data_IF_976448724532
#
_entry.id   IF_976448724532
#
_cell.length_a   1.000
_cell.length_b   1.000
_cell.length_c   1.000
_cell.angle_alpha   90.00
_cell.angle_beta   90.00
_cell.angle_gamma   90.00
#
_symmetry.space_group_name_H-M   'P 1'
#
loop_
_entity.id
_entity.type
_entity.pdbx_description
1 polymer ?
#
# COMPACT_ATOMS: atom_id res chain seq x y z
N UNK A 1 -4.06 12.89 11.71
CA UNK A 1 -3.57 11.32 12.62
C UNK A 1 -4.80 10.74 12.91
N UNK A 2 -4.70 9.81 12.83
CA UNK A 2 -5.54 8.39 13.47
C UNK A 2 -4.78 7.96 14.36
N UNK A 3 -5.71 7.62 15.95
CA UNK A 3 -4.54 6.48 16.97
C UNK A 3 -5.19 5.24 16.03
N UNK A 4 -3.85 3.99 16.57
CA UNK A 4 -4.10 2.67 16.12
C UNK A 4 -3.68 2.16 17.39
N UNK A 5 -4.92 1.10 18.28
CA UNK A 5 -4.49 0.58 19.41
C UNK A 5 -3.20 -0.32 18.82
N UNK A 6 -2.27 -0.47 19.79
CA UNK A 6 -1.59 -1.66 19.97
C UNK A 6 -2.42 -2.97 20.48
N UNK A 7 -1.25 -3.78 19.98
CA UNK A 7 -1.38 -5.59 20.15
C UNK A 7 -1.59 -6.32 18.89
N UNK A 8 -2.49 -7.06 18.85
CA UNK A 8 -2.58 -7.92 17.43
C UNK A 8 -2.58 -7.18 16.14
N UNK A 9 -1.85 -7.74 15.43
CA UNK A 9 -1.61 -7.82 14.28
C UNK A 9 -1.82 -8.66 12.79
N UNK A 10 -2.23 -8.77 11.65
CA UNK A 10 -1.86 -9.61 10.94
C UNK A 10 -1.07 -8.95 9.37
N UNK A 11 -0.51 -9.19 8.86
CA UNK A 11 0.83 -9.15 7.45
C UNK A 11 0.45 -9.98 6.96
N UNK A 12 -0.21 -9.38 5.73
CA UNK A 12 -0.87 -10.68 4.87
C UNK A 12 -2.07 -10.92 4.79
N UNK A 13 -2.07 -12.05 3.88
CA UNK A 13 -3.47 -13.08 3.43
C UNK A 13 -3.02 -14.09 3.54
N UNK A 14 -4.22 -15.24 3.21
CA UNK A 14 -3.31 -16.70 2.59
C UNK A 14 -3.35 -16.68 0.70
N UNK A 15 -2.26 -16.08 0.40
CA UNK A 15 -2.13 -16.11 -0.99
C UNK A 15 -2.66 -17.62 -1.73
N UNK A 16 -3.55 -17.71 -3.01
CA UNK A 16 -2.92 -18.71 -3.10
C UNK A 16 -1.88 -19.78 -3.76
N UNK A 17 -0.74 -19.64 -3.75
CA UNK A 17 0.46 -19.89 -3.38
C UNK A 17 0.72 -20.90 -2.48
N UNK A 18 0.10 -20.85 -0.88
CA UNK A 18 0.76 -20.94 -0.55
C UNK A 18 1.98 -20.82 0.43
N UNK A 19 3.19 -20.04 0.09
CA UNK A 19 3.98 -19.50 0.01
C UNK A 19 4.20 -18.69 1.29
N UNK A 20 3.43 -18.07 1.52
CA UNK A 20 3.38 -17.12 2.65
C UNK A 20 1.83 -16.74 3.11
N UNK A 21 1.38 -17.54 4.27
CA UNK A 21 0.16 -17.14 5.02
C UNK A 21 0.41 -15.75 5.92
N UNK A 22 -1.21 -15.84 6.51
CA UNK A 22 -1.19 -14.56 7.58
C UNK A 22 -0.13 -14.62 8.70
N UNK A 23 0.73 -13.86 8.54
CA UNK A 23 1.80 -13.39 9.54
C UNK A 23 1.36 -12.63 11.08
N UNK A 24 1.30 -13.27 11.92
CA UNK A 24 0.73 -12.52 13.38
C UNK A 24 1.83 -11.79 13.70
N UNK A 25 1.69 -10.81 14.34
CA UNK A 25 2.79 -9.71 15.24
C UNK A 25 1.99 -9.05 16.44
N UNK A 26 3.17 -8.25 16.99
CA UNK A 26 2.04 -7.76 17.58
C UNK A 26 2.94 -6.27 17.38
N UNK A 27 1.79 -5.26 17.48
CA UNK A 27 2.41 -3.66 17.18
C UNK A 27 2.60 -3.22 18.43
N UNK A 28 2.93 -1.87 19.02
CA UNK A 28 2.49 -0.93 20.00
C UNK A 28 1.86 0.10 19.74
N UNK A 29 1.46 0.67 20.47
CA UNK A 29 -0.30 1.85 20.27
C UNK A 29 0.77 3.34 19.03
N UNK A 30 0.13 3.00 18.02
CA UNK A 30 0.90 4.30 17.57
C UNK A 30 -0.29 5.46 16.76
N UNK A 31 0.22 6.40 16.15
CA UNK A 31 -0.56 7.21 15.11
C UNK A 31 -0.26 7.08 13.80
N UNK A 32 -0.94 7.45 13.08
CA UNK A 32 -0.61 7.42 11.68
C UNK A 32 -1.71 8.50 10.59
N UNK A 33 -1.12 8.90 10.24
CA UNK A 33 -2.15 10.52 9.28
C UNK A 33 -3.41 9.71 8.86
N UNK A 34 -4.21 10.34 8.43
CA UNK A 34 -5.59 9.95 8.24
C UNK A 34 -6.10 10.07 6.64
N UNK A 35 -4.93 11.10 6.09
CA UNK A 35 -4.77 11.32 4.44
C UNK A 35 -3.42 11.04 4.43
N UNK A 36 -3.41 10.42 2.81
CA UNK A 36 -1.68 10.76 1.95
C UNK A 36 -1.31 12.27 2.37
N UNK A 37 -0.28 12.42 2.71
CA UNK A 37 0.68 13.78 2.41
C UNK A 37 0.05 14.38 0.97
N UNK A 38 -0.11 15.79 1.12
CA UNK A 38 -0.61 16.58 0.18
C UNK A 38 0.59 17.56 -0.54
N UNK A 39 0.31 17.72 -1.55
CA UNK A 39 0.85 18.70 -2.72
C UNK A 39 1.71 20.21 -1.82
N UNK A 40 0.58 20.52 -1.21
CA UNK A 40 0.59 21.59 -0.48
C UNK A 40 1.59 21.35 0.58
N UNK A 41 1.11 20.37 1.52
CA UNK A 41 2.23 19.80 2.41
C UNK A 41 3.51 19.82 2.64
N UNK A 42 3.90 19.17 1.16
CA UNK A 42 5.02 18.88 0.89
C UNK A 42 5.94 19.42 0.23
N UNK A 43 4.98 20.90 -0.30
CA UNK A 43 6.16 22.45 -0.56
C UNK A 43 5.92 22.97 0.34
N UNK A 44 5.40 22.68 1.72
CA UNK A 44 5.95 23.55 2.83
C UNK A 44 6.90 23.31 3.00
N UNK A 45 7.13 21.92 3.00
CA UNK A 45 8.53 20.97 3.59
C UNK A 45 10.22 21.26 2.44
N UNK A 46 9.71 21.91 1.22
CA UNK A 46 10.03 22.40 0.35
C UNK A 46 11.01 23.31 0.80
N UNK A 47 10.26 24.56 0.84
CA UNK A 47 10.25 25.99 1.22
C UNK A 47 10.77 26.13 2.54
N UNK A 48 10.56 24.96 3.65
CA UNK A 48 11.23 25.29 4.97
C UNK A 48 13.19 24.45 5.07
N UNK A 49 13.52 23.70 4.25
CA UNK A 49 14.18 23.06 4.23
C UNK A 49 15.04 23.51 3.32
N UNK A 50 14.50 23.84 2.15
CA UNK A 50 15.39 23.72 0.73
C UNK A 50 15.57 22.14 0.47
N UNK A 51 14.48 21.12 0.81
CA UNK A 51 14.90 19.56 0.29
C UNK A 51 14.54 19.84 -1.35
N UNK A 52 14.69 18.99 -2.39
CA UNK A 52 14.70 18.76 -3.35
C UNK A 52 12.76 18.75 -3.56
N UNK A 53 12.28 19.73 -4.65
CA UNK A 53 10.92 19.24 -4.90
C UNK A 53 10.88 17.39 -5.62
N UNK A 54 9.12 17.41 -5.24
CA UNK A 54 9.02 15.63 -6.35
C UNK A 54 9.67 16.07 -7.51
N UNK A 55 9.80 14.71 -7.87
CA UNK A 55 9.53 14.64 -9.30
C UNK A 55 8.59 14.88 -10.30
N UNK A 56 7.92 15.41 -10.26
CA UNK A 56 6.29 15.46 -10.70
C UNK A 56 5.91 17.07 -10.33
N UNK A 57 6.49 17.70 -9.36
CA UNK A 57 5.94 18.83 -8.92
C UNK A 57 5.78 19.91 -10.10
N UNK A 58 6.40 19.78 -11.61
CA UNK A 58 5.68 20.80 -12.31
C UNK A 58 5.00 20.57 -13.20
N UNK A 59 4.44 18.99 -12.82
CA UNK A 59 3.04 18.36 -14.07
C UNK A 59 1.82 19.13 -13.08
N UNK A 60 1.14 19.75 -14.14
CA UNK A 60 -0.49 20.58 -13.14
C UNK A 60 -0.94 19.58 -12.96
N UNK A 61 -0.92 18.21 -13.73
CA UNK A 61 -2.28 17.22 -13.66
C UNK A 61 -1.94 16.55 -11.96
N UNK A 62 -0.35 16.73 -11.30
CA UNK A 62 0.25 15.51 -10.66
C UNK A 62 0.14 16.33 -9.62
N UNK A 63 0.28 17.98 -9.22
CA UNK A 63 0.53 19.28 -8.59
C UNK A 63 -0.48 19.53 -8.06
N UNK A 64 -1.79 19.55 -7.92
CA UNK A 64 -2.95 19.97 -7.37
C UNK A 64 -2.74 19.56 -6.32
N UNK A 65 -3.12 20.91 -5.26
CA UNK A 65 -2.69 21.25 -3.34
C UNK A 65 -3.14 20.39 -3.01
N UNK A 66 -4.58 19.66 -3.08
CA UNK A 66 -5.34 18.43 -2.33
C UNK A 66 -4.98 16.98 -2.66
N UNK A 67 -4.24 17.32 -4.05
CA UNK A 67 -4.06 15.77 -4.39
C UNK A 67 -2.74 15.05 -3.46
N UNK A 68 -3.12 13.66 -3.33
CA UNK A 68 -1.37 13.39 -2.42
C UNK A 68 -0.21 13.62 -3.51
N UNK A 69 0.82 13.83 -2.93
CA UNK A 69 1.95 13.88 -3.25
C UNK A 69 2.84 12.75 -4.15
N UNK A 70 2.94 12.55 -5.24
CA UNK A 70 3.08 11.95 -6.05
C UNK A 70 5.23 11.94 -6.43
N UNK A 71 5.76 10.84 -6.98
CA UNK A 71 7.39 11.18 -7.59
C UNK A 71 8.60 11.23 -6.64
N UNK A 72 8.18 10.80 -5.27
CA UNK A 72 8.60 11.32 -3.98
C UNK A 72 9.66 10.00 -4.05
N UNK A 73 11.12 10.24 -3.45
CA UNK A 73 11.94 8.94 -3.14
C UNK A 73 11.83 8.22 -2.05
N UNK A 74 11.90 7.01 -1.39
CA UNK A 74 11.79 6.33 -0.08
C UNK A 74 12.28 7.32 1.08
N UNK A 75 13.95 8.14 1.08
CA UNK A 75 14.77 9.09 1.39
C UNK A 75 14.18 10.11 1.71
N UNK A 76 13.30 11.13 1.00
CA UNK A 76 12.45 12.21 0.82
C UNK A 76 11.42 11.69 1.65
N UNK A 77 10.37 11.04 1.59
CA UNK A 77 9.53 10.56 2.55
C UNK A 77 9.89 10.35 3.98
N UNK A 78 10.97 9.80 4.42
CA UNK A 78 11.89 9.65 5.43
C UNK A 78 12.58 10.78 6.09
N UNK A 79 12.86 11.83 5.33
CA UNK A 79 13.14 13.45 5.44
C UNK A 79 12.04 13.90 5.87
N UNK A 80 10.98 14.02 5.35
CA UNK A 80 9.67 14.79 5.21
C UNK A 80 9.05 14.62 6.40
N UNK A 81 9.03 13.02 6.99
CA UNK A 81 8.12 12.40 8.06
C UNK A 81 8.96 13.06 9.17
N UNK A 82 10.45 13.02 9.13
CA UNK A 82 11.38 13.40 10.44
C UNK A 82 11.38 14.89 10.39
N UNK A 83 11.41 15.88 9.50
CA UNK A 83 10.87 17.18 9.64
C UNK A 83 9.46 17.50 10.42
N UNK A 84 8.51 16.91 10.43
CA UNK A 84 7.27 16.82 10.61
C UNK A 84 7.21 16.51 12.19
N UNK A 85 8.19 15.67 12.65
CA UNK A 85 8.56 15.15 13.78
C UNK A 85 7.65 13.37 13.55
N UNK A 86 7.49 13.16 13.19
CA UNK A 86 7.14 12.05 12.71
C UNK A 86 7.91 10.73 12.40
N UNK A 87 7.30 9.69 12.05
CA UNK A 87 8.02 8.58 10.75
C UNK A 87 7.24 8.16 9.70
N UNK A 88 7.71 7.30 8.72
CA UNK A 88 6.95 6.27 7.94
C UNK A 88 6.47 5.06 8.71
N UNK A 89 5.14 4.60 8.59
CA UNK A 89 4.56 3.52 9.34
C UNK A 89 5.38 2.25 8.82
N UNK A 90 5.52 1.29 9.85
CA UNK A 90 6.28 0.13 9.44
C UNK A 90 4.96 -0.65 8.51
N UNK A 91 5.12 -1.88 7.62
CA UNK A 91 4.23 -2.62 6.33
C UNK A 91 3.43 -3.14 7.36
N UNK A 92 3.44 -3.68 9.11
CA UNK A 92 2.93 -4.00 9.61
C UNK A 92 1.46 -3.16 10.51
N UNK A 93 1.95 -2.42 10.42
CA UNK A 93 1.45 -1.12 11.08
C UNK A 93 0.41 -0.42 9.87
N UNK A 94 0.93 -0.66 8.76
CA UNK A 94 0.35 0.15 7.77
C UNK A 94 -1.22 -0.41 7.45
N UNK A 95 -0.37 -2.02 7.43
CA UNK A 95 -1.77 -3.21 7.39
C UNK A 95 -2.63 -3.52 7.85
N UNK A 96 -2.31 -3.02 9.59
CA UNK A 96 -3.43 -2.72 10.57
C UNK A 96 -4.30 -1.90 10.38
N UNK A 97 -3.38 -0.60 10.48
CA UNK A 97 -4.18 0.43 9.97
C UNK A 97 -5.83 0.38 8.92
N UNK A 98 -5.11 -0.34 8.19
CA UNK A 98 -5.95 -0.77 6.75
C UNK A 98 -7.21 -1.49 7.20
N UNK A 99 -6.53 -2.73 7.93
CA UNK A 99 -7.41 -3.95 7.76
C UNK A 99 -8.40 -3.90 9.47
N UNK A 100 -7.60 -3.18 10.36
CA UNK A 100 -7.70 -3.96 11.83
C UNK A 100 -7.21 -5.45 12.09
N UNK A 101 -8.12 -5.54 13.04
CA UNK A 101 -7.77 -7.09 13.36
C UNK A 101 -8.62 -8.50 13.03
N UNK A 102 -9.83 -8.25 11.91
CA UNK A 102 -10.74 -8.64 11.82
C UNK A 102 -10.42 -9.78 10.46
N UNK A 103 -9.50 -9.30 10.02
CA UNK A 103 -9.44 -10.38 8.88
C UNK A 103 -9.76 -9.68 7.84
N UNK A 104 -10.50 -8.02 7.56
CA UNK A 104 -11.32 -7.76 6.30
C UNK A 104 -10.71 -8.02 4.93
N UNK A 105 -11.17 -7.80 3.91
CA UNK A 105 -10.43 -7.95 2.64
C UNK A 105 -9.98 -5.82 2.25
N UNK A 106 -11.29 -5.29 2.34
CA UNK A 106 -11.04 -4.15 2.13
C UNK A 106 -10.91 -3.25 3.39
N UNK A 107 -10.24 -1.99 3.67
CA UNK A 107 -10.64 -0.80 4.81
C UNK A 107 -12.07 -1.24 5.08
N UNK A 108 -12.55 -0.87 4.13
CA UNK A 108 -14.39 -1.09 4.33
C UNK A 108 -15.32 -1.84 4.88
N UNK A 109 -14.39 -3.28 4.70
CA UNK A 109 -15.04 -4.60 5.37
C UNK A 109 -14.94 -5.34 3.81
N UNK A 110 -15.71 -6.40 3.96
CA UNK A 110 -15.45 -7.86 2.72
C UNK A 110 -16.15 -7.55 1.48
N UNK A 111 -17.11 -6.50 2.10
CA UNK A 111 -17.85 -6.11 0.83
C UNK A 111 -17.24 -5.97 -0.89
N UNK A 112 -17.20 -6.08 -1.57
CA UNK A 112 -16.47 -5.86 -3.03
C UNK A 112 -17.29 -4.38 -3.43
N UNK A 113 -16.78 -3.14 -3.61
CA UNK A 113 -17.28 -2.34 -3.51
C UNK A 113 -16.30 -1.16 -4.04
N UNK A 114 -15.84 -1.71 -5.41
CA UNK A 114 -14.91 -0.79 -6.27
C UNK A 114 -15.27 0.72 -5.98
N UNK A 115 -16.29 0.94 -6.16
CA UNK A 115 -16.78 2.85 -6.65
C UNK A 115 -16.42 3.01 -5.01
N UNK A 116 -15.53 2.65 -4.31
CA UNK A 116 -15.44 3.61 -2.32
C UNK A 116 -14.22 4.21 -2.46
N UNK A 117 -13.31 3.59 -3.41
CA UNK A 117 -11.68 3.90 -3.75
C UNK A 117 -11.51 4.10 -4.90
N UNK A 118 -10.16 4.96 -5.06
CA UNK A 118 -9.60 5.31 -6.80
C UNK A 118 -8.84 4.59 -6.84
N UNK A 119 -9.16 3.22 -7.97
CA UNK A 119 -7.84 1.69 -7.69
C UNK A 119 -8.21 1.77 -9.47
N UNK A 120 -8.25 2.68 -10.33
CA UNK A 120 -8.26 2.40 -11.24
C UNK A 120 -6.89 3.19 -12.57
N UNK A 121 -6.02 3.11 -11.58
CA UNK A 121 -4.81 3.66 -12.17
C UNK A 121 -4.83 5.04 -12.84
N UNK A 122 -5.68 5.85 -12.90
CA UNK A 122 -5.75 7.03 -12.96
C UNK A 122 -4.57 7.82 -12.66
N UNK A 123 -4.57 9.38 -13.16
CA UNK A 123 -3.98 10.54 -12.35
C UNK A 123 -4.60 10.16 -10.62
N UNK A 124 -3.34 10.45 -9.88
CA UNK A 124 -3.95 10.88 -8.17
C UNK A 124 -5.39 11.96 -8.20
N UNK A 125 -6.07 11.74 -7.30
CA UNK A 125 -7.48 12.38 -6.91
C UNK A 125 -7.32 13.16 -5.70
N UNK A 126 -7.69 14.32 -5.77
CA UNK A 126 -7.99 14.90 -4.12
C UNK A 126 -8.14 13.73 -2.94
N UNK A 127 -7.04 14.24 -1.64
CA UNK A 127 -7.33 12.84 -0.83
C UNK A 127 -8.98 12.95 0.16
N UNK A 128 -9.39 13.61 -0.49
CA UNK A 128 -10.76 13.68 -0.13
C UNK A 128 -11.91 13.44 -1.02
N UNK A 129 -11.87 13.23 -2.30
CA UNK A 129 -12.35 12.63 -3.08
C UNK A 129 -13.58 11.23 -3.04
N UNK A 130 -12.55 10.22 -1.85
CA UNK A 130 -13.10 8.93 -1.93
C UNK A 130 -14.04 8.60 -0.29
N UNK A 131 -14.68 9.35 0.30
CA UNK A 131 -15.49 9.03 1.28
C UNK A 131 -15.48 7.30 2.15
N UNK A 132 -16.36 7.09 1.21
CA UNK A 132 -16.20 5.65 1.48
C UNK A 132 -14.82 4.59 1.61
N UNK A 133 -13.58 5.29 1.42
CA UNK A 133 -12.56 4.62 1.47
C UNK A 133 -12.21 4.72 2.99
N UNK A 134 -12.58 4.04 3.61
CA UNK A 134 -12.27 4.64 5.25
C UNK A 134 -11.85 3.01 6.06
N UNK A 135 -10.85 3.09 6.67
CA UNK A 135 -10.60 2.34 7.29
C UNK A 135 -11.54 1.98 8.63
N UNK A 136 -11.34 1.11 9.74
CA UNK A 136 -11.78 0.86 11.13
C UNK A 136 -11.25 1.90 11.88
N UNK A 137 -10.39 2.16 11.82
CA UNK A 137 -9.45 3.69 12.61
C UNK A 137 -9.73 4.74 11.63
N UNK A 138 -10.26 5.06 10.96
CA UNK A 138 -10.65 6.32 10.33
C UNK A 138 -9.66 6.61 9.07
N UNK A 139 -8.51 5.81 9.06
CA UNK A 139 -7.79 6.40 7.99
C UNK A 139 -8.10 6.25 6.58
N UNK A 140 -8.55 6.81 5.53
CA UNK A 140 -8.42 7.25 3.96
C UNK A 140 -7.58 6.89 3.10
N UNK A 141 -7.90 6.50 1.69
CA UNK A 141 -6.91 6.43 0.63
C UNK A 141 -6.35 5.16 1.06
N UNK A 142 -6.24 4.15 1.92
CA UNK A 142 -5.70 2.88 1.89
C UNK A 142 -6.14 2.05 0.86
N UNK A 143 -7.28 2.12 -0.05
CA UNK A 143 -7.48 1.27 -0.88
C UNK A 143 -7.04 1.34 -2.51
N UNK A 144 -6.32 2.67 -2.85
CA UNK A 144 -6.32 3.39 -3.54
C UNK A 144 -5.66 4.56 -3.64
N UNK A 145 -5.55 5.52 -4.89
CA UNK A 145 -5.08 6.72 -5.05
C UNK A 145 -3.53 6.49 -6.01
N UNK A 146 -3.00 6.57 -4.19
CA UNK A 146 -1.25 6.80 -4.59
C UNK A 146 -0.77 4.97 -4.11
N UNK A 147 0.33 4.67 -4.26
CA UNK A 147 1.26 3.81 -3.87
C UNK A 147 1.84 4.47 -2.59
N UNK A 148 1.86 4.15 -1.39
CA UNK A 148 2.38 4.49 0.26
C UNK A 148 3.98 3.88 0.39
N UNK A 149 4.82 4.77 0.70
CA UNK A 149 5.88 4.18 1.22
C UNK A 149 5.86 3.68 2.70
N UNK A 150 6.33 2.64 3.36
CA UNK A 150 6.33 2.00 4.34
C UNK A 150 8.12 2.09 4.81
N UNK A 151 8.54 1.62 6.01
CA UNK A 151 9.66 2.10 6.77
C UNK A 151 10.52 0.79 6.32
N UNK A 152 9.93 -0.17 6.35
CA UNK A 152 10.41 -1.64 5.72
C UNK A 152 11.19 -1.63 4.74
N UNK A 153 12.45 -2.58 4.62
CA UNK A 153 13.00 -2.57 3.38
C UNK A 153 12.98 -3.44 3.31
N UNK A 154 13.16 -4.36 1.88
CA UNK A 154 13.01 -5.71 1.56
C UNK A 154 14.32 -5.84 0.66
N UNK A 155 15.30 -7.35 1.06
CA UNK A 155 16.48 -7.89 0.23
C UNK A 155 15.88 -7.90 -0.69
N UNK A 156 15.98 -7.40 -2.50
CA UNK A 156 15.73 -8.51 -3.46
C UNK A 156 15.64 -9.39 -4.12
N UNK A 157 15.18 -10.74 -3.45
CA UNK A 157 15.75 -12.03 -3.80
C UNK A 157 15.41 -12.09 -5.54
N UNK A 158 16.25 -11.40 -6.69
CA UNK A 158 15.82 -11.85 -7.98
C UNK A 158 15.40 -10.49 -8.22
N UNK A 159 15.45 -9.29 -7.84
CA UNK A 159 14.93 -7.78 -8.39
C UNK A 159 13.69 -7.78 -8.37
N UNK A 160 12.95 -8.57 -7.17
CA UNK A 160 11.32 -7.83 -7.24
C UNK A 160 11.33 -7.40 -5.79
N UNK A 161 10.81 -6.30 -6.24
CA UNK A 161 9.96 -5.13 -4.69
C UNK A 161 8.61 -4.70 -4.46
N UNK A 162 7.34 -5.60 -5.24
CA UNK A 162 5.99 -5.23 -5.50
C UNK A 162 5.60 -6.52 -4.63
N UNK A 163 4.76 -5.93 -3.49
CA UNK A 163 3.51 -6.18 -3.27
C UNK A 163 2.53 -5.51 -3.32
N UNK A 164 1.94 -5.81 -3.79
CA UNK A 164 0.62 -4.25 -4.25
C UNK A 164 -0.48 -4.99 -3.10
N UNK A 165 -0.76 -3.41 -2.51
CA UNK A 165 -2.13 -3.41 -1.42
C UNK A 165 -2.54 -4.33 -1.65
N UNK A 166 -3.88 -4.28 -0.77
CA UNK A 166 -5.55 -5.00 -1.00
C UNK A 166 -5.80 -5.28 -2.59
N UNK A 167 -4.70 -5.65 -3.23
CA UNK A 167 -5.47 -5.61 -5.01
C UNK A 167 -7.10 -6.49 -5.29
N UNK A 168 -7.48 -5.98 -5.18
CA UNK A 168 -8.73 -6.43 -5.34
C UNK A 168 -9.10 -7.42 -6.87
N UNK A 169 -7.87 -7.09 -7.65
CA UNK A 169 -8.24 -7.37 -9.14
C UNK A 169 -7.70 -9.03 -9.22
N UNK A 170 -7.02 -9.46 -7.78
CA UNK A 170 -6.67 -10.26 -8.27
C UNK A 170 -7.91 -11.39 -6.84
N UNK A 171 -8.66 -11.49 -6.93
CA UNK A 171 -9.47 -11.79 -5.72
C UNK A 171 -10.98 -11.91 -5.82
N UNK A 172 -11.68 -12.27 -7.36
CA UNK A 172 -13.25 -12.53 -7.53
C UNK A 172 -13.68 -13.88 -6.75
N UNK A 173 -15.21 -13.52 -5.98
CA UNK A 173 -15.46 -15.20 -5.04
C UNK A 173 -15.29 -16.53 -6.47
N UNK A 174 -15.34 -15.95 -7.83
CA UNK A 174 -15.36 -17.23 -8.76
C UNK A 174 -14.05 -17.30 -8.77
N UNK A 175 -12.82 -16.89 -8.71
CA UNK A 175 -11.76 -17.37 -9.06
C UNK A 175 -10.94 -17.63 -7.67
N UNK A 176 -12.04 -17.62 -6.49
CA UNK A 176 -11.43 -18.31 -5.54
C UNK A 176 -12.04 -19.51 -5.46
N UNK A 177 -13.31 -20.18 -5.49
CA UNK A 177 -13.93 -21.28 -6.10
C UNK A 177 -12.87 -21.98 -7.14
N UNK A 178 -12.68 -21.20 -8.51
CA UNK A 178 -11.62 -21.99 -9.52
C UNK A 178 -10.27 -23.06 -8.46
N UNK A 179 -9.76 -21.91 -7.85
CA UNK A 179 -8.56 -22.27 -7.57
C UNK A 179 -8.69 -23.45 -6.09
N UNK A 180 -9.75 -23.38 -5.44
CA UNK A 180 -10.19 -24.21 -4.34
C UNK A 180 -10.23 -25.45 -4.45
N UNK A 181 -10.79 -25.21 -5.94
CA UNK A 181 -11.41 -27.05 -6.48
C UNK A 181 -9.97 -27.39 -7.37
N UNK A 182 -8.94 -26.43 -7.29
CA UNK A 182 -8.40 -26.99 -8.47
C UNK A 182 -6.89 -27.27 -7.49
N UNK A 183 -6.67 -26.60 -6.15
CA UNK A 183 -6.06 -27.03 -5.38
C UNK A 183 -6.14 -28.20 -4.29
N UNK A 184 -7.23 -28.52 -4.44
CA UNK A 184 -8.16 -29.99 -4.09
C UNK A 184 -7.88 -30.91 -5.00
N UNK A 185 -7.90 -30.80 -5.88
CA UNK A 185 -7.54 -32.09 -7.52
C UNK A 185 -6.03 -32.38 -6.91
N UNK A 186 -5.16 -30.89 -6.76
CA UNK A 186 -4.16 -31.26 -7.19
C UNK A 186 -3.20 -31.61 -6.07
N UNK A 187 -3.99 -31.90 -4.70
CA UNK A 187 -3.07 -32.50 -3.52
C UNK A 187 -2.85 -32.01 -2.94
N UNK A 188 -3.55 -30.47 -2.38
CA UNK A 188 -3.02 -28.94 -1.69
C UNK A 188 -2.16 -28.48 -2.46
N UNK A 189 -1.53 -28.13 -3.56
CA UNK A 189 -0.55 -27.83 -4.47
C UNK A 189 -1.10 -26.54 -5.63
N UNK A 190 -0.90 -25.20 -5.88
CA UNK A 190 -1.27 -25.00 -7.25
C UNK A 190 -0.76 -25.59 -8.34
N UNK A 191 -1.45 -25.45 -9.64
CA UNK A 191 -0.22 -25.97 -10.45
C UNK A 191 0.64 -24.51 -10.91
N UNK A 192 1.88 -25.10 -11.19
CA UNK A 192 2.84 -24.37 -11.95
C UNK A 192 2.47 -22.97 -12.75
N UNK A 193 1.30 -23.50 -13.62
CA UNK A 193 0.78 -21.96 -14.47
C UNK A 193 -0.05 -21.17 -14.02
N UNK A 194 -0.33 -21.29 -12.41
CA UNK A 194 -1.05 -20.59 -11.44
C UNK A 194 -0.24 -19.83 -10.67
N UNK A 195 1.21 -19.93 -10.86
CA UNK A 195 2.20 -19.38 -10.15
C UNK A 195 2.84 -17.68 -11.33
N UNK A 196 2.78 -16.66 -10.22
CA UNK A 196 3.06 -15.36 -11.24
C UNK A 196 4.50 -15.28 -12.38
N UNK A 197 4.40 -14.98 -13.34
CA UNK A 197 5.43 -14.89 -14.52
C UNK A 197 7.05 -14.66 -13.72
N UNK A 198 8.12 -14.91 -14.42
CA UNK A 198 9.49 -14.45 -14.00
C UNK A 198 9.73 -13.22 -14.40
N UNK A 199 9.27 -12.77 -15.34
CA UNK A 199 9.93 -11.58 -16.13
C UNK A 199 9.11 -10.22 -15.78
N UNK A 200 10.20 -9.40 -15.10
CA UNK A 200 9.46 -7.78 -14.34
C UNK A 200 9.44 -6.67 -15.48
N UNK A 201 8.32 -6.52 -15.92
CA UNK A 201 8.09 -4.79 -16.75
C UNK A 201 8.89 -3.79 -16.18
N UNK A 202 9.45 -3.88 -14.81
CA UNK A 202 10.56 -2.70 -14.82
C UNK A 202 11.78 -3.07 -14.08
N UNK A 203 12.63 -2.92 -14.68
CA UNK A 203 14.14 -3.41 -14.08
C UNK A 203 14.64 -2.60 -12.97
N UNK A 204 15.13 -3.37 -11.80
CA UNK A 204 15.61 -3.07 -10.77
C UNK A 204 16.92 -4.24 -10.19
N UNK A 205 18.15 -3.37 -9.44
CA UNK A 205 19.02 -4.06 -9.20
C UNK A 205 18.93 -5.32 -8.40
N UNK A 206 19.26 -6.40 -8.73
CA UNK A 206 19.65 -7.61 -7.85
C UNK A 206 20.66 -7.18 -6.63
N UNK A 207 19.94 -7.47 -5.26
CA UNK A 207 20.78 -7.58 -4.01
C UNK A 207 20.60 -6.49 -3.30
N UNK A 208 20.36 -5.00 -3.73
CA UNK A 208 20.01 -4.09 -3.02
C UNK A 208 18.56 -4.27 -2.07
N UNK A 209 18.26 -3.60 -0.98
CA UNK A 209 17.73 -3.08 0.12
C UNK A 209 16.58 -2.45 -1.02
N UNK A 210 15.43 -2.71 -1.06
CA UNK A 210 14.44 -2.14 -1.84
C UNK A 210 13.71 -1.14 -0.92
N UNK A 211 13.33 -0.12 -1.05
CA UNK A 211 11.99 0.72 0.45
C UNK A 211 11.01 -0.07 -0.71
N UNK A 212 10.10 -0.51 0.22
CA UNK A 212 8.69 -1.52 -0.35
C UNK A 212 7.16 -0.15 0.20
N UNK A 213 6.46 -0.60 -0.84
CA UNK A 213 5.30 0.49 -1.15
C UNK A 213 3.97 -0.45 -0.61
N UNK A 214 2.72 0.25 0.26
CA UNK A 214 1.85 -0.35 -0.13
C UNK A 214 0.83 0.48 -0.84
N UNK A 215 -0.33 0.09 -1.48
CA UNK A 215 -1.10 0.42 -1.91
C UNK A 215 -2.14 -0.13 -3.67
N UNK A 216 -2.97 0.13 -4.34
CA UNK A 216 -3.24 -0.35 -5.71
C UNK A 216 -3.46 0.80 -6.87
N UNK A 217 -2.66 1.52 -6.87
CA UNK A 217 -3.02 2.12 -8.07
C UNK A 217 -1.68 3.39 -8.13
N UNK A 218 -1.39 3.48 -9.33
CA UNK A 218 -1.05 4.57 -10.04
C UNK A 218 0.63 4.52 -9.42
N UNK A 219 1.40 4.03 -10.71
CA UNK A 219 3.11 3.63 -9.98
C UNK A 219 3.95 4.35 -11.10
N UNK A 220 3.62 5.88 -10.96
CA UNK A 220 4.22 6.71 -12.56
C UNK A 220 5.76 6.91 -11.93
#
# INVERSE_FOLDING_TARGET
MAYVPGGEATLGYVYYTGLYGPMPYQVDDFWIDKFEVTNAEYAEFVKATGHAPAAFAEEDELNQPDQPVTGVFHEDAIAYCAWKGKRLPTEVEWEKAARGTDGRIYPWGNDEDLTRAHIKGDAPVSIAAYEGDISPYGVRGMAGNVSEWVADTRVAKGGRCVDGGADARKQTPEMMRILTELKALNGGVLPEACLPPEIDPNPHIKGEPCAYIKGNSWNG
#
